data_IF_134467705066
#
_entry.id   IF_134467705066
#
_cell.length_a   1.000
_cell.length_b   1.000
_cell.length_c   1.000
_cell.angle_alpha   90.00
_cell.angle_beta   90.00
_cell.angle_gamma   90.00
#
_symmetry.space_group_name_H-M   'P 1'
#
loop_
_entity.id
_entity.type
_entity.pdbx_description
1 polymer ?
#
# COMPACT_ATOMS: atom_id res chain seq x y z
N UNK A 1 -1.93 -2.03 3.08
CA UNK A 1 -0.84 -2.36 3.24
C UNK A 1 0.25 -1.32 2.61
N UNK A 2 0.07 -0.34 1.88
CA UNK A 2 1.03 0.40 0.95
C UNK A 2 0.70 1.42 1.98
N UNK A 3 0.12 1.90 3.07
CA UNK A 3 0.34 2.59 4.20
C UNK A 3 1.43 2.68 4.82
N UNK A 4 1.93 1.24 5.57
CA UNK A 4 3.14 0.85 6.37
C UNK A 4 4.17 1.97 5.13
N UNK A 5 4.32 1.00 3.97
CA UNK A 5 5.29 1.20 2.88
C UNK A 5 5.27 3.15 2.79
N UNK A 6 4.26 3.56 2.77
CA UNK A 6 4.62 5.04 3.11
C UNK A 6 5.23 5.85 3.99
N UNK A 7 4.70 4.76 5.31
CA UNK A 7 4.89 5.31 6.77
C UNK A 7 6.39 5.38 6.78
N UNK A 8 6.93 3.93 6.17
CA UNK A 8 8.05 3.72 6.60
C UNK A 8 9.26 4.59 5.53
N UNK A 9 9.17 4.80 4.53
CA UNK A 9 9.78 5.38 3.79
C UNK A 9 9.68 7.17 4.35
N UNK A 10 8.48 7.72 4.76
CA UNK A 10 8.34 9.10 5.49
C UNK A 10 9.28 9.16 6.78
N UNK A 11 9.32 7.78 7.35
CA UNK A 11 9.91 7.75 8.57
C UNK A 11 11.65 7.58 8.59
N UNK A 12 11.93 6.83 7.12
CA UNK A 12 13.26 6.55 7.11
C UNK A 12 13.58 7.15 6.01
N UNK A 13 13.77 7.99 5.58
CA UNK A 13 13.99 8.63 3.75
C UNK A 13 15.13 8.28 3.55
N UNK A 14 16.52 8.25 4.75
CA UNK A 14 17.39 8.04 3.96
C UNK A 14 18.01 6.61 3.69
N UNK A 15 16.87 5.64 3.90
CA UNK A 15 17.21 3.96 3.86
C UNK A 15 16.51 3.34 2.77
N UNK A 16 17.58 3.32 1.76
CA UNK A 16 17.38 2.79 0.70
C UNK A 16 16.34 1.14 0.95
N UNK A 17 16.51 0.60 1.82
CA UNK A 17 15.53 -0.53 2.00
C UNK A 17 14.27 -0.37 2.00
N UNK A 18 13.82 0.77 2.75
CA UNK A 18 12.39 1.15 2.41
C UNK A 18 11.53 1.51 0.93
N UNK A 19 12.84 1.96 0.15
CA UNK A 19 12.42 2.34 -1.34
C UNK A 19 12.48 1.18 -2.25
N UNK A 20 12.57 0.16 -1.93
CA UNK A 20 12.50 -1.38 -2.58
C UNK A 20 11.56 -2.10 -1.95
N UNK A 21 11.00 -2.89 -2.58
CA UNK A 21 10.17 -3.97 -2.59
C UNK A 21 10.51 -4.91 -3.11
N UNK A 22 11.13 -6.21 -2.40
CA UNK A 22 11.01 -7.50 -3.26
C UNK A 22 9.62 -8.14 -3.79
N UNK A 23 9.77 -8.26 -5.15
CA UNK A 23 8.60 -8.85 -5.79
C UNK A 23 7.91 -10.41 -4.99
N UNK A 24 9.10 -11.12 -4.98
CA UNK A 24 8.75 -12.37 -4.44
C UNK A 24 7.68 -12.58 -3.11
N UNK A 25 8.53 -11.78 -2.55
CA UNK A 25 8.35 -11.36 -0.72
C UNK A 25 6.14 -10.93 -0.91
N UNK A 26 6.68 -10.08 -2.00
CA UNK A 26 4.98 -8.78 -1.79
C UNK A 26 3.89 -10.46 -2.09
N UNK A 27 4.10 -10.95 -3.16
CA UNK A 27 3.41 -12.17 -3.77
C UNK A 27 3.13 -12.89 -3.19
N UNK A 28 4.23 -14.09 -2.45
CA UNK A 28 3.74 -14.62 -1.23
C UNK A 28 3.08 -14.44 -0.04
N UNK A 29 3.36 -12.91 0.57
CA UNK A 29 2.65 -12.57 1.43
C UNK A 29 1.47 -12.14 0.92
N UNK A 30 0.84 -11.50 -0.22
CA UNK A 30 -0.77 -11.50 -0.51
C UNK A 30 -1.02 -12.62 -0.65
N UNK A 31 -0.16 -13.40 -1.71
CA UNK A 31 -0.92 -14.82 -1.76
C UNK A 31 -1.73 -15.49 -0.46
N UNK A 32 -0.22 -15.47 0.55
CA UNK A 32 -1.18 -16.39 2.14
C UNK A 32 -2.22 -15.60 2.59
N UNK A 33 -2.33 -13.99 2.70
CA UNK A 33 -2.81 -12.88 2.99
C UNK A 33 -4.64 -13.02 2.21
N UNK A 34 -5.01 -13.53 1.34
CA UNK A 34 -5.52 -13.92 0.13
C UNK A 34 -6.15 -15.10 0.66
N UNK A 35 -5.57 -16.00 0.38
CA UNK A 35 -5.92 -17.49 1.13
C UNK A 35 -6.57 -17.39 2.72
N UNK A 36 -5.72 -16.98 3.13
CA UNK A 36 -6.34 -16.60 4.88
C UNK A 36 -7.97 -15.99 4.75
N UNK A 37 -7.78 -15.09 4.21
CA UNK A 37 -9.06 -14.35 3.96
C UNK A 37 -10.45 -15.08 2.70
N UNK A 38 -10.22 -15.63 2.27
CA UNK A 38 -10.72 -16.36 1.23
C UNK A 38 -11.22 -14.95 -0.17
N UNK A 39 -10.14 -14.61 -0.24
CA UNK A 39 -10.29 -13.16 -1.22
C UNK A 39 -9.84 -13.46 -2.49
N UNK A 40 -10.03 -12.74 -3.69
CA UNK A 40 -9.57 -12.99 -4.88
C UNK A 40 -8.27 -12.54 -5.08
N UNK A 41 -7.20 -13.33 -5.23
CA UNK A 41 -5.88 -12.88 -5.40
C UNK A 41 -5.76 -12.17 -6.36
N UNK A 42 -5.66 -12.71 -7.58
CA UNK A 42 -5.12 -11.62 -8.85
C UNK A 42 -6.10 -9.88 -8.54
N UNK A 43 -7.33 -10.29 -7.95
CA UNK A 43 -7.77 -8.53 -8.24
C UNK A 43 -7.05 -7.86 -6.63
N UNK A 44 -6.51 -8.33 -5.76
CA UNK A 44 -5.84 -8.17 -4.76
C UNK A 44 -4.61 -7.59 -5.30
N UNK A 45 -3.78 -8.76 -6.48
CA UNK A 45 -2.35 -8.07 -6.85
C UNK A 45 -2.47 -7.28 -7.70
N UNK A 46 -3.46 -7.15 -8.33
CA UNK A 46 -3.44 -5.58 -9.51
C UNK A 46 -4.15 -4.73 -8.75
N UNK A 47 -4.48 -4.94 -7.95
CA UNK A 47 -4.85 -3.41 -7.37
C UNK A 47 -3.50 -2.94 -6.44
N UNK A 48 -3.34 -4.09 -5.77
CA UNK A 48 -1.73 -3.57 -5.14
C UNK A 48 -0.50 -3.27 -6.43
N UNK A 49 -0.82 -3.53 -7.15
CA UNK A 49 0.00 -3.19 -8.29
C UNK A 49 0.26 -1.52 -8.92
N UNK A 50 -1.37 -1.21 -8.67
CA UNK A 50 -1.31 -0.17 -9.11
C UNK A 50 -1.36 1.04 -8.22
N UNK A 51 -1.26 0.88 -6.71
CA UNK A 51 -1.25 1.65 -5.78
C UNK A 51 -0.20 1.63 -5.68
N UNK A 52 0.90 1.06 -5.87
CA UNK A 52 2.55 0.96 -6.13
C UNK A 52 2.92 1.97 -6.93
N UNK A 53 2.10 2.05 -7.94
CA UNK A 53 2.45 3.00 -9.20
C UNK A 53 1.82 4.15 -8.79
N UNK A 54 1.29 4.77 -8.48
CA UNK A 54 0.39 5.75 -7.87
C UNK A 54 1.03 6.27 -6.55
N UNK A 55 2.19 5.56 -6.20
CA UNK A 55 3.10 5.91 -4.68
C UNK A 55 4.84 6.31 -5.85
N UNK A 56 4.57 6.19 -6.96
CA UNK A 56 5.19 6.75 -8.02
C UNK A 56 6.65 5.58 -7.65
N UNK A 57 6.34 4.02 -7.59
CA UNK A 57 7.00 3.59 -7.28
C UNK A 57 7.06 2.22 -8.86
N UNK A 58 8.17 1.88 -9.67
CA UNK A 58 8.84 1.20 -10.70
C UNK A 58 8.80 0.02 -10.59
N UNK A 59 7.70 -0.89 -11.39
CA UNK A 59 8.23 -2.32 -11.19
C UNK A 59 9.93 -2.53 -12.02
N UNK A 60 10.68 -3.22 -11.40
CA UNK A 60 11.57 -3.91 -12.10
C UNK A 60 11.79 -5.09 -12.23
N UNK A 61 13.28 -6.04 -12.80
CA UNK A 61 12.99 -7.10 -12.89
C UNK A 61 12.61 -8.40 -11.42
N UNK A 62 13.63 -8.12 -10.08
CA UNK A 62 13.16 -8.55 -9.24
C UNK A 62 12.61 -8.09 -7.99
N UNK A 63 12.76 -6.69 -7.80
CA UNK A 63 11.97 -5.90 -6.93
C UNK A 63 11.50 -4.87 -7.81
N UNK A 64 10.75 -4.07 -6.82
CA UNK A 64 9.51 -2.87 -6.92
C UNK A 64 10.40 -1.50 -6.22
N UNK A 65 10.98 -0.35 -7.29
CA UNK A 65 12.05 0.64 -6.26
C UNK A 65 11.11 2.11 -6.95
N UNK A 66 11.32 3.11 -5.66
CA UNK A 66 10.33 4.14 -5.83
C UNK A 66 11.44 4.91 -6.73
N UNK A 67 11.19 5.74 -7.84
CA UNK A 67 11.54 6.30 -8.75
C UNK A 67 12.20 7.28 -8.93
N UNK A 68 12.21 8.19 -7.51
CA UNK A 68 13.30 9.40 -7.22
C UNK A 68 14.57 9.20 -6.62
N UNK A 69 15.99 9.56 -6.88
CA UNK A 69 16.77 9.15 -5.53
C UNK A 69 16.78 10.37 -4.72
N UNK A 70 15.68 11.08 -5.00
CA UNK A 70 15.41 12.12 -3.56
C UNK A 70 13.82 12.07 -3.69
N UNK A 71 13.57 11.84 -2.37
CA UNK A 71 12.30 11.33 -1.94
C UNK A 71 11.34 12.98 -2.16
N UNK A 72 10.18 12.81 -2.38
CA UNK A 72 9.28 13.14 -2.45
C UNK A 72 8.40 13.55 -1.39
N UNK A 73 9.14 13.90 0.03
CA UNK A 73 8.42 13.80 1.63
C UNK A 73 7.02 14.58 1.27
N UNK A 74 6.64 15.02 0.62
CA UNK A 74 5.60 16.33 0.75
C UNK A 74 4.40 15.75 -0.30
N UNK A 75 4.69 15.07 -1.51
CA UNK A 75 3.80 13.97 -2.37
C UNK A 75 3.65 13.05 -0.99
N UNK A 76 4.67 12.31 -0.90
CA UNK A 76 4.15 10.99 0.07
C UNK A 76 3.32 11.06 1.15
N UNK A 77 3.52 12.39 1.63
CA UNK A 77 2.72 13.17 2.81
C UNK A 77 1.22 13.01 2.58
N UNK A 78 0.96 13.73 1.23
CA UNK A 78 -0.34 13.61 0.82
C UNK A 78 -0.85 12.73 0.28
N UNK A 79 0.57 11.65 0.00
CA UNK A 79 -0.59 10.14 -0.31
C UNK A 79 -1.24 9.45 0.70
N UNK A 80 -0.14 9.48 1.29
CA UNK A 80 -0.57 9.16 3.25
C UNK A 80 -1.87 9.19 3.87
N UNK A 81 -2.01 10.82 3.78
CA UNK A 81 -3.24 11.51 4.23
C UNK A 81 -4.08 11.34 3.46
N UNK A 82 -4.17 11.07 2.12
CA UNK A 82 -5.70 10.76 1.13
C UNK A 82 -5.79 9.32 2.01
N UNK A 83 -5.12 8.21 2.26
CA UNK A 83 -5.41 6.87 2.18
C UNK A 83 -6.22 6.92 3.25
N UNK A 84 -5.24 7.20 4.36
CA UNK A 84 -5.40 7.18 5.94
C UNK A 84 -6.86 7.27 6.39
N UNK A 85 -7.03 8.24 5.41
CA UNK A 85 -8.42 9.46 5.63
C UNK A 85 -9.77 8.41 4.83
N UNK A 86 -9.16 7.91 3.72
CA UNK A 86 -10.01 7.01 3.06
C UNK A 86 -10.55 5.86 3.99
N UNK A 87 -9.71 5.08 4.31
CA UNK A 87 -9.39 4.03 5.44
C UNK A 87 -10.63 4.11 6.39
N UNK A 88 -10.16 5.27 7.27
CA UNK A 88 -11.25 5.52 8.49
C UNK A 88 -12.55 5.75 7.79
N UNK A 89 -12.99 6.08 6.75
CA UNK A 89 -14.15 6.96 5.79
C UNK A 89 -15.28 5.58 5.91
N UNK A 90 -14.46 4.81 5.72
CA UNK A 90 -14.74 3.21 4.82
C UNK A 90 -15.36 2.19 6.38
N UNK A 91 -14.56 2.58 7.56
CA UNK A 91 -14.49 1.90 8.87
C UNK A 91 -15.98 2.60 9.47
N UNK A 92 -16.08 4.04 9.20
CA UNK A 92 -17.24 4.81 9.74
C UNK A 92 -18.47 4.60 8.83
N UNK A 93 -17.98 4.17 7.54
CA UNK A 93 -19.42 3.94 7.15
C UNK A 93 -20.12 2.30 7.06
N UNK A 94 -19.39 1.59 7.64
CA UNK A 94 -19.09 0.41 7.95
C UNK A 94 -20.22 0.04 8.91
N UNK A 95 -19.84 0.95 10.25
CA UNK A 95 -20.58 0.94 11.53
C UNK A 95 -21.55 1.86 11.17
N UNK A 96 -21.96 2.38 10.44
CA UNK A 96 -22.96 3.34 10.54
C UNK A 96 -24.27 2.02 10.29
N UNK A 97 -24.13 1.44 8.82
CA UNK A 97 -24.73 0.20 8.25
C UNK A 97 -25.30 -0.59 9.24
N UNK A 98 -24.31 -0.85 10.01
CA UNK A 98 -24.47 -2.16 10.66
C UNK A 98 -25.68 -1.93 12.19
N UNK A 99 -25.38 -0.64 12.60
CA UNK A 99 -26.29 0.28 13.47
C UNK A 99 -27.72 0.53 12.80
N UNK A 100 -27.87 0.51 11.75
CA UNK A 100 -29.05 0.79 11.15
C UNK A 100 -29.67 -0.52 10.83
N UNK A 101 -28.88 -1.61 10.65
CA UNK A 101 -29.56 -3.31 10.98
C UNK A 101 -29.90 -3.96 11.98
N UNK A 102 -29.38 -3.20 13.39
CA UNK A 102 -29.58 -3.15 14.41
C UNK A 102 -30.90 -2.85 15.13
#
# INVERSE_FOLDING_TARGET
>A
MCLHILWNILKYPKHIKYRQINKQALYNYLFEKCHTLCANFEKVLIYMENELKDFEFKKGYDNWYYQYDNIQLLYLWKCYRYWINRQIMYVFISLLLIKQMI
#
